data_IF_832781457320
#
_entry.id   IF_832781457320
#
_cell.length_a   1.000
_cell.length_b   1.000
_cell.length_c   1.000
_cell.angle_alpha   90.00
_cell.angle_beta   90.00
_cell.angle_gamma   90.00
#
_symmetry.space_group_name_H-M   'P 1'
#
loop_
_entity.id
_entity.type
_entity.pdbx_description
1 polymer ?
#
# COMPACT_ATOMS: atom_id res chain seq x y z
N UNK A 1 -0.52 13.25 -5.98
CA UNK A 1 -1.30 12.39 -5.15
C UNK A 1 -2.70 12.37 -5.68
N UNK A 2 -3.46 12.08 -6.34
CA UNK A 2 -4.49 12.57 -6.87
C UNK A 2 -5.83 11.54 -6.14
N UNK A 3 -6.63 12.15 -5.15
CA UNK A 3 -7.60 11.56 -4.52
C UNK A 3 -9.24 11.57 -5.53
N UNK A 4 -9.61 10.76 -6.01
CA UNK A 4 -10.67 10.64 -7.08
C UNK A 4 -12.18 9.97 -6.46
N UNK A 5 -13.19 10.59 -6.17
CA UNK A 5 -14.36 9.78 -5.79
C UNK A 5 -15.23 9.28 -7.16
N UNK A 6 -15.79 8.29 -7.64
CA UNK A 6 -16.40 8.36 -8.32
C UNK A 6 -18.06 7.41 -8.21
N UNK A 7 -18.82 8.55 -8.08
CA UNK A 7 -20.42 8.05 -8.10
C UNK A 7 -21.12 6.76 -9.01
N UNK A 8 -21.34 5.48 -8.75
CA UNK A 8 -22.28 4.86 -9.42
C UNK A 8 -23.54 4.55 -9.08
N UNK A 9 -24.42 4.68 -9.99
CA UNK A 9 -25.94 4.29 -9.63
C UNK A 9 -26.42 3.31 -10.65
N UNK A 10 -27.61 2.69 -10.22
CA UNK A 10 -27.83 1.61 -11.52
C UNK A 10 -27.69 0.43 -11.06
N UNK A 11 -27.39 -0.55 -12.27
CA UNK A 11 -26.74 -1.54 -12.18
C UNK A 11 -25.35 -1.95 -12.61
N UNK A 12 -24.09 -2.04 -11.79
CA UNK A 12 -23.22 -2.36 -12.34
C UNK A 12 -22.26 -3.03 -12.87
N UNK A 13 -22.65 -3.27 -14.30
CA UNK A 13 -22.91 -3.72 -15.48
C UNK A 13 -21.18 -3.92 -16.22
N UNK A 14 -21.49 -4.65 -17.77
CA UNK A 14 -19.68 -4.81 -18.42
C UNK A 14 -19.74 -2.93 -19.00
N UNK A 15 -21.00 -2.20 -18.93
CA UNK A 15 -20.51 -1.26 -19.76
C UNK A 15 -20.47 -0.19 -18.52
N UNK A 16 -20.72 0.08 -17.25
CA UNK A 16 -19.82 1.35 -16.20
C UNK A 16 -19.33 0.32 -15.52
N UNK A 17 -18.61 -0.83 -15.65
CA UNK A 17 -17.26 -1.06 -15.57
C UNK A 17 -16.08 -1.01 -16.01
N UNK A 18 -16.44 -0.98 -17.67
CA UNK A 18 -15.72 -0.46 -18.74
C UNK A 18 -15.36 0.65 -19.24
N UNK A 19 -16.21 1.80 -18.69
CA UNK A 19 -16.25 2.84 -18.83
C UNK A 19 -14.76 3.01 -17.68
N UNK A 20 -15.32 2.96 -16.19
CA UNK A 20 -14.65 2.96 -15.12
C UNK A 20 -13.24 2.92 -14.90
N UNK A 21 -13.08 1.90 -15.77
CA UNK A 21 -11.55 0.80 -16.04
C UNK A 21 -10.80 2.10 -16.91
N UNK A 22 -11.53 2.67 -18.09
CA UNK A 22 -10.86 3.51 -18.67
C UNK A 22 -10.49 4.76 -18.06
N UNK A 23 -11.43 5.34 -17.40
CA UNK A 23 -11.29 6.45 -16.36
C UNK A 23 -9.91 6.27 -15.73
N UNK A 24 -10.15 4.94 -15.00
CA UNK A 24 -8.92 4.60 -13.75
C UNK A 24 -7.54 4.70 -15.06
N UNK A 25 -7.12 4.05 -15.88
CA UNK A 25 -6.45 3.90 -16.73
C UNK A 25 -5.54 4.91 -17.08
N UNK A 26 -6.52 6.03 -17.59
CA UNK A 26 -6.18 7.61 -17.96
C UNK A 26 -5.42 8.70 -16.69
N UNK A 27 -5.74 8.14 -15.56
CA UNK A 27 -5.26 8.87 -14.57
C UNK A 27 -4.23 8.13 -13.71
N UNK A 28 -3.93 6.48 -14.13
CA UNK A 28 -3.17 5.86 -13.76
C UNK A 28 -1.79 6.55 -14.08
N UNK A 29 -1.35 7.56 -14.80
CA UNK A 29 0.01 8.17 -15.32
C UNK A 29 0.82 8.73 -14.02
N UNK A 30 -0.17 8.74 -12.32
CA UNK A 30 0.47 8.48 -11.46
C UNK A 30 -0.06 8.18 -10.46
N UNK A 31 0.76 7.78 -9.46
CA UNK A 31 -0.36 7.07 -8.03
C UNK A 31 -1.62 7.68 -7.49
N UNK A 32 -2.58 7.02 -7.52
CA UNK A 32 -3.62 8.02 -6.98
C UNK A 32 -4.95 7.13 -5.99
N UNK A 33 -5.58 7.37 -5.35
CA UNK A 33 -7.03 7.21 -4.41
C UNK A 33 -8.00 7.13 -5.22
N UNK A 34 -8.43 6.09 -5.82
CA UNK A 34 -9.66 5.61 -5.98
C UNK A 34 -10.65 5.58 -4.75
N UNK A 35 -12.15 6.05 -4.82
CA UNK A 35 -13.07 5.88 -3.94
C UNK A 35 -14.36 5.33 -4.51
N UNK A 36 -14.82 4.36 -4.30
CA UNK A 36 -15.98 3.78 -5.39
C UNK A 36 -17.60 4.05 -4.49
N UNK A 37 -18.15 4.64 -4.51
CA UNK A 37 -19.56 5.10 -4.33
C UNK A 37 -20.04 4.36 -4.76
N UNK A 38 -20.61 3.03 -4.18
CA UNK A 38 -21.93 2.31 -4.33
C UNK A 38 -23.34 2.32 -3.50
N UNK A 39 -23.62 3.52 -3.23
CA UNK A 39 -24.47 3.83 -2.36
C UNK A 39 -25.71 3.83 -3.24
N UNK A 40 -25.98 4.21 -4.76
CA UNK A 40 -27.07 4.19 -5.62
C UNK A 40 -26.54 3.16 -6.41
N UNK A 41 -26.05 2.02 -6.26
CA UNK A 41 -26.05 0.65 -7.00
C UNK A 41 -26.68 -0.28 -6.35
N UNK A 42 -28.05 -0.64 -7.44
CA UNK A 42 -29.36 -1.70 -6.75
C UNK A 42 -28.43 -2.77 -7.12
N UNK A 43 -27.62 -3.06 -8.38
CA UNK A 43 -27.13 -4.43 -8.75
C UNK A 43 -25.84 -4.74 -9.04
N UNK A 44 -24.72 -5.44 -8.49
CA UNK A 44 -23.30 -5.98 -9.53
C UNK A 44 -23.65 -7.02 -9.88
N UNK A 45 -23.76 -7.32 -11.80
CA UNK A 45 -23.64 -7.94 -12.48
C UNK A 45 -22.26 -9.15 -12.34
N UNK A 46 -21.99 -10.57 -12.91
CA UNK A 46 -20.70 -11.54 -12.50
C UNK A 46 -20.04 -10.33 -13.82
N UNK A 47 -19.84 -9.74 -15.21
CA UNK A 47 -18.87 -8.95 -15.55
C UNK A 47 -18.69 -8.03 -15.12
N UNK A 48 -19.69 -6.63 -14.28
CA UNK A 48 -19.34 -6.21 -13.14
C UNK A 48 -18.24 -6.56 -11.79
N UNK A 49 -18.36 -7.30 -11.35
CA UNK A 49 -17.35 -7.91 -10.31
C UNK A 49 -15.53 -7.99 -11.51
N UNK A 50 -15.53 -8.65 -12.45
CA UNK A 50 -14.96 -9.14 -12.96
C UNK A 50 -14.01 -7.84 -13.52
N UNK A 51 -14.65 -6.93 -13.91
CA UNK A 51 -14.25 -5.97 -14.10
C UNK A 51 -13.81 -4.83 -12.64
N UNK A 52 -14.55 -4.68 -11.60
CA UNK A 52 -13.56 -4.79 -10.16
C UNK A 52 -12.43 -5.35 -9.92
N UNK A 53 -12.41 -6.96 -10.12
CA UNK A 53 -11.02 -7.14 -10.18
C UNK A 53 -10.29 -6.83 -10.45
N UNK A 54 -10.50 -6.49 -12.21
CA UNK A 54 -8.79 -6.18 -13.31
C UNK A 54 -8.66 -4.93 -12.28
N UNK A 55 -9.91 -3.65 -11.91
CA UNK A 55 -9.41 -2.73 -11.63
C UNK A 55 -8.38 -2.62 -10.24
N UNK A 56 -8.72 -3.30 -9.45
CA UNK A 56 -7.96 -4.10 -7.97
C UNK A 56 -6.48 -4.64 -8.94
N UNK A 57 -6.62 -5.48 -9.45
CA UNK A 57 -5.45 -5.84 -10.14
C UNK A 57 -4.22 -4.55 -10.45
N UNK A 58 -5.13 -3.73 -11.67
CA UNK A 58 -4.32 -2.65 -12.14
C UNK A 58 -3.92 -1.58 -11.12
N UNK A 59 -4.72 -0.94 -10.55
CA UNK A 59 -4.15 -0.57 -9.25
C UNK A 59 -3.17 -1.05 -8.40
N UNK A 60 -3.22 -2.57 -8.10
CA UNK A 60 -1.53 -2.72 -7.49
C UNK A 60 -0.21 -2.51 -8.13
N UNK A 61 -0.60 -3.08 -10.07
CA UNK A 61 0.40 -2.77 -10.09
C UNK A 61 1.26 -0.99 -11.25
N UNK A 62 0.27 -0.63 -10.37
CA UNK A 62 0.57 1.06 -10.70
C UNK A 62 1.02 1.76 -9.12
N UNK A 63 0.95 1.22 -7.72
CA UNK A 63 0.75 2.08 -6.97
C UNK A 63 -0.63 2.54 -6.58
N UNK A 64 -1.27 2.40 -7.21
CA UNK A 64 -2.21 2.82 -6.84
C UNK A 64 -3.71 2.15 -5.98
N UNK A 65 -4.75 2.98 -4.92
CA UNK A 65 -4.94 2.40 -4.07
C UNK A 65 -6.79 2.24 -4.54
N UNK A 66 -7.71 1.40 -4.29
CA UNK A 66 -9.17 1.41 -4.40
C UNK A 66 -9.73 0.63 -3.78
N UNK A 67 -10.51 1.40 -3.23
CA UNK A 67 -11.85 0.85 -2.34
C UNK A 67 -13.45 1.15 -2.51
N UNK A 68 -14.12 0.97 -1.86
CA UNK A 68 -15.29 0.76 -2.63
C UNK A 68 -16.51 1.67 -0.95
N UNK A 69 -17.85 2.64 -0.76
CA UNK A 69 -18.09 1.97 0.40
C UNK A 69 -20.29 2.06 -0.38
N UNK A 70 -20.48 2.26 0.48
CA UNK A 70 -22.08 2.62 0.18
C UNK A 70 -23.03 0.95 -0.22
N UNK A 71 -22.30 -0.19 -0.58
CA UNK A 71 -22.85 -1.09 -1.08
C UNK A 71 -24.01 -2.35 -0.26
N UNK A 72 -24.75 -2.21 -0.63
CA UNK A 72 -26.43 -2.92 0.22
C UNK A 72 -26.49 -4.12 0.49
N UNK A 73 -25.71 -4.57 -1.11
CA UNK A 73 -26.11 -6.10 -1.57
C UNK A 73 -25.63 -6.87 -0.52
N UNK A 74 -25.71 -8.59 -0.40
CA UNK A 74 -24.63 -9.15 0.11
C UNK A 74 -23.27 -9.35 -0.63
N UNK A 75 -22.25 -8.77 0.48
CA UNK A 75 -21.38 -9.30 -0.09
C UNK A 75 -20.79 -10.50 -0.14
N UNK A 76 -20.62 -11.19 -1.67
CA UNK A 76 -20.74 -12.47 -2.12
C UNK A 76 -19.34 -12.86 -2.01
N UNK A 77 -19.36 -14.21 -2.27
CA UNK A 77 -17.37 -14.75 -2.82
C UNK A 77 -16.68 -14.27 -3.98
N UNK A 78 -17.22 -13.27 -4.73
CA UNK A 78 -17.18 -12.77 -6.01
C UNK A 78 -16.27 -11.83 -5.61
N UNK A 79 -16.26 -11.18 -4.52
CA UNK A 79 -15.23 -9.71 -3.91
C UNK A 79 -13.73 -9.91 -4.48
N UNK A 80 -13.28 -9.11 -4.74
CA UNK A 80 -11.88 -9.24 -5.52
C UNK A 80 -10.64 -9.17 -4.20
N UNK A 81 -9.80 -10.09 -4.11
CA UNK A 81 -8.84 -10.20 -3.11
C UNK A 81 -8.12 -8.79 -2.76
N UNK A 82 -8.19 -8.38 -2.17
CA UNK A 82 -7.74 -6.99 -1.66
C UNK A 82 -8.87 -5.48 -1.74
N UNK A 83 -10.03 -5.93 -2.64
CA UNK A 83 -10.63 -5.00 -2.65
C UNK A 83 -12.01 -4.82 -1.35
N UNK A 84 -11.73 -3.69 -0.59
CA UNK A 84 -12.29 -3.05 0.77
C UNK A 84 -14.34 -2.46 0.50
N UNK A 85 -14.89 -2.88 1.33
CA UNK A 85 -16.14 -2.03 1.41
C UNK A 85 -16.11 -1.60 2.48
N UNK A 86 -16.24 -0.32 2.80
CA UNK A 86 -16.71 0.30 4.04
C UNK A 86 -18.21 0.88 3.86
N UNK A 87 -18.65 0.66 5.28
CA UNK A 87 -20.56 1.34 5.19
C UNK A 87 -20.63 2.72 5.13
N UNK A 88 -19.23 3.86 5.08
CA UNK A 88 -19.46 5.27 4.77
C UNK A 88 -18.35 5.67 4.06
N UNK A 89 -18.51 6.83 3.25
CA UNK A 89 -17.69 7.30 2.97
C UNK A 89 -16.23 8.30 3.72
N UNK A 90 -16.62 9.03 4.67
CA UNK A 90 -15.60 8.81 5.67
C UNK A 90 -14.26 7.73 5.83
N UNK A 91 -14.95 6.62 6.37
CA UNK A 91 -13.99 5.40 6.52
C UNK A 91 -13.11 5.04 5.74
N UNK A 92 -14.23 4.72 4.03
CA UNK A 92 -13.65 4.24 3.24
C UNK A 92 -12.38 5.14 2.63
N UNK A 93 -12.22 7.16 2.56
CA UNK A 93 -11.50 7.58 2.21
C UNK A 93 -10.11 7.49 3.63
N UNK A 94 -10.53 7.37 4.74
CA UNK A 94 -9.45 7.53 5.78
C UNK A 94 -9.16 5.88 5.60
N UNK A 95 -9.47 4.68 5.05
CA UNK A 95 -8.53 3.64 5.00
C UNK A 95 -7.79 3.95 3.58
N UNK A 96 -8.22 4.38 2.76
CA UNK A 96 -7.26 4.80 1.74
C UNK A 96 -6.18 5.88 1.69
N UNK A 97 -6.12 6.89 2.77
CA UNK A 97 -5.14 7.74 2.75
C UNK A 97 -4.10 7.07 3.76
N UNK A 98 -4.62 6.16 4.69
CA UNK A 98 -4.07 5.36 5.79
C UNK A 98 -3.20 4.09 4.93
N UNK A 99 -3.38 4.10 3.75
CA UNK A 99 -3.25 2.90 2.82
C UNK A 99 -1.17 4.00 1.68
N UNK A 100 -1.83 5.36 2.03
CA UNK A 100 -0.84 6.08 1.41
C UNK A 100 0.38 6.13 2.68
N UNK A 101 -0.27 6.74 4.04
CA UNK A 101 0.29 6.81 5.39
C UNK A 101 1.25 5.48 5.61
N UNK A 102 0.84 4.66 5.04
CA UNK A 102 1.48 3.56 5.67
C UNK A 102 3.48 3.94 4.99
N UNK A 103 3.71 5.01 4.51
CA UNK A 103 4.62 5.62 5.15
C UNK A 103 4.60 6.20 6.89
N UNK A 104 4.42 5.04 7.59
CA UNK A 104 4.73 5.30 8.95
C UNK A 104 4.63 6.73 9.67
N UNK A 105 3.27 7.26 10.43
CA UNK A 105 3.96 8.39 11.00
C UNK A 105 5.30 7.73 11.90
N UNK A 106 6.33 8.23 12.14
CA UNK A 106 7.06 7.72 13.25
C UNK A 106 6.54 7.61 14.53
N UNK A 107 5.77 7.25 14.75
CA UNK A 107 5.07 7.32 16.00
C UNK A 107 4.60 6.70 17.37
N UNK A 108 4.09 5.51 16.38
CA UNK A 108 2.55 5.04 17.09
C UNK A 108 2.37 3.42 16.31
N UNK A 109 3.96 2.53 15.99
CA UNK A 109 3.80 1.51 16.05
C UNK A 109 5.27 0.46 16.47
N UNK A 110 5.23 0.97 17.99
CA UNK A 110 6.47 0.05 18.08
C UNK A 110 6.14 -1.33 17.19
N UNK A 111 6.90 -1.51 16.44
CA UNK A 111 7.39 -2.56 15.04
C UNK A 111 7.96 -4.18 16.52
N UNK A 112 7.00 -5.10 16.14
CA UNK A 112 7.59 -6.24 17.17
C UNK A 112 9.18 -6.03 16.41
N UNK A 113 9.86 -5.86 16.91
CA UNK A 113 11.41 -5.76 16.09
C UNK A 113 12.11 -6.97 15.87
N UNK A 114 11.93 -7.32 14.85
CA UNK A 114 12.90 -8.13 14.29
C UNK A 114 14.45 -7.98 14.69
N UNK A 115 14.50 -8.07 15.89
CA UNK A 115 16.00 -7.79 16.64
C UNK A 115 16.77 -8.40 15.37
N UNK A 116 17.37 -7.69 14.08
CA UNK A 116 18.37 -8.04 13.07
C UNK A 116 19.43 -8.02 14.06
N UNK A 117 20.68 -8.96 13.36
CA UNK A 117 21.79 -8.50 13.72
C UNK A 117 22.71 -8.50 12.77
N UNK A 118 23.72 -7.93 13.02
CA UNK A 118 25.22 -7.50 12.16
C UNK A 118 26.27 -7.62 12.27
N UNK A 119 27.06 -8.46 12.18
CA UNK A 119 28.60 -8.57 12.38
C UNK A 119 29.82 -6.81 12.48
N UNK A 120 30.30 -6.65 13.27
CA UNK A 120 31.13 -5.48 13.61
C UNK A 120 32.30 -6.51 12.32
N UNK A 121 32.71 -5.65 10.91
CA UNK A 121 33.52 -5.77 9.68
C UNK A 121 34.95 -6.39 10.24
N UNK A 122 34.66 -5.77 11.79
CA UNK A 122 36.34 -5.41 12.18
C UNK A 122 36.31 -6.83 13.24
N UNK A 123 35.92 -6.63 14.25
CA UNK A 123 35.82 -7.66 15.71
C UNK A 123 35.17 -8.72 15.14
N UNK A 124 33.74 -9.27 14.13
CA UNK A 124 32.79 -9.60 14.38
C UNK A 124 32.11 -9.80 14.97
N UNK A 125 32.26 -8.77 16.08
CA UNK A 125 31.21 -9.21 17.56
C UNK A 125 29.80 -9.05 16.78
N UNK A 126 28.59 -9.41 17.54
CA UNK A 126 27.39 -9.56 17.00
C UNK A 126 26.81 -8.44 17.73
N UNK A 127 26.19 -7.38 16.71
CA UNK A 127 25.36 -5.95 17.02
C UNK A 127 24.16 -5.88 16.60
N UNK A 128 22.94 -5.64 17.70
CA UNK A 128 21.73 -5.48 17.15
C UNK A 128 21.93 -3.54 16.17
N UNK A 129 21.00 -4.09 15.13
CA UNK A 129 20.70 -3.11 14.46
C UNK A 129 19.22 -2.92 14.05
N UNK A 130 18.80 -1.73 14.13
CA UNK A 130 17.66 -1.37 13.72
C UNK A 130 17.34 -0.49 12.23
N UNK A 131 18.00 0.45 11.76
CA UNK A 131 18.07 1.45 11.07
C UNK A 131 19.34 1.30 10.10
N UNK A 132 19.29 1.27 8.26
CA UNK A 132 20.11 1.65 7.78
C UNK A 132 20.99 2.91 8.26
N UNK A 133 22.27 3.16 8.36
CA UNK A 133 22.95 4.24 8.47
C UNK A 133 24.63 4.00 9.24
N UNK A 134 25.49 4.84 9.72
CA UNK A 134 26.33 4.81 10.26
C UNK A 134 26.27 3.88 11.66
N UNK A 135 27.38 3.09 11.98
CA UNK A 135 27.24 2.38 13.07
C UNK A 135 28.73 2.69 13.85
N UNK A 136 28.90 2.51 15.38
CA UNK A 136 29.89 2.17 15.67
C UNK A 136 29.81 1.19 16.52
N UNK A 137 31.07 0.48 16.08
CA UNK A 137 31.30 -0.59 17.27
C UNK A 137 31.65 -0.49 18.41
N UNK A 138 30.87 -0.82 19.67
CA UNK A 138 30.63 -0.38 20.99
C UNK A 138 32.57 -1.40 21.64
N UNK A 139 32.53 -2.63 20.77
CA UNK A 139 33.72 -3.57 21.03
C UNK A 139 35.52 -2.72 20.69
N UNK A 140 35.20 -2.16 20.03
CA UNK A 140 36.78 -1.77 18.87
C UNK A 140 36.31 -0.53 18.35
N UNK A 141 35.45 0.07 18.46
CA UNK A 141 35.21 1.72 17.96
C UNK A 141 35.54 1.53 16.57
N UNK A 142 35.69 0.80 16.06
CA UNK A 142 35.22 1.31 14.19
C UNK A 142 34.01 1.58 13.79
N UNK A 143 33.90 2.65 12.82
CA UNK A 143 32.92 3.24 12.44
C UNK A 143 32.70 2.26 10.83
N UNK A 144 30.95 2.15 10.85
CA UNK A 144 31.17 1.12 9.51
C UNK A 144 29.35 1.28 9.39
N UNK A 145 29.41 1.46 7.65
CA UNK A 145 28.05 1.26 7.27
C UNK A 145 27.31 0.28 7.01
N UNK A 146 25.60 0.37 7.86
CA UNK A 146 25.10 -0.74 7.30
C UNK A 146 23.55 -0.31 6.27
N UNK A 147 23.56 -0.93 5.17
CA UNK A 147 22.55 -0.72 4.72
C UNK A 147 21.49 -1.56 4.76
N UNK A 148 20.46 -1.23 3.98
CA UNK A 148 18.46 -1.33 4.21
C UNK A 148 18.79 -3.37 3.93
N UNK A 149 19.64 -3.78 3.66
CA UNK A 149 19.70 -5.17 3.74
C UNK A 149 20.45 -6.30 4.34
N UNK A 150 21.07 -5.05 5.33
CA UNK A 150 21.72 -5.63 6.62
C UNK A 150 23.37 -5.88 5.79
N UNK A 151 23.80 -5.29 4.99
CA UNK A 151 25.72 -5.72 4.30
C UNK A 151 26.21 -4.34 5.27
N UNK A 152 27.28 -5.10 5.46
CA UNK A 152 28.15 -3.95 6.12
C UNK A 152 29.40 -3.09 5.18
N UNK A 153 29.44 -2.02 5.27
CA UNK A 153 30.42 -1.67 4.15
C UNK A 153 31.39 -0.94 5.46
N UNK A 154 32.98 -1.44 5.42
CA UNK A 154 33.73 -0.14 5.70
C UNK A 154 34.04 1.20 4.76
N UNK A 155 34.07 2.27 5.77
CA UNK A 155 34.48 3.32 4.52
C UNK A 155 36.34 3.77 4.46
N UNK A 156 36.57 2.80 3.31
CA UNK A 156 37.44 3.32 3.08
C UNK A 156 37.50 4.89 2.69
N UNK A 157 38.34 5.35 3.55
CA UNK A 157 38.58 7.06 3.02
C UNK A 157 39.97 6.76 2.29
N UNK A 158 39.80 7.20 0.76
CA UNK A 158 40.56 7.54 0.05
C UNK A 158 41.21 9.02 0.87
N UNK A 159 42.49 9.08 1.03
CA UNK A 159 43.69 9.53 1.50
C UNK A 159 43.63 11.29 0.77
#
# INVERSE_FOLDING_TARGET
MKSLLFRLAGTFSAEIGSELYLKLKEETLSPSLFCLDFSEVEEVTEVGWEFLRKITERCKETGSKVAGFGWKGSLTENLPLGFHFFPTESECIHYLESQILSETPANELTPKSEEKTVHCPECQSLLRWKLAGDYLCPQCKTKFFVNKKGWVSTYERLL
#
